data_IF_251281868103
#
_entry.id   IF_251281868103
#
_cell.length_a   1.000
_cell.length_b   1.000
_cell.length_c   1.000
_cell.angle_alpha   90.00
_cell.angle_beta   90.00
_cell.angle_gamma   90.00
#
_symmetry.space_group_name_H-M   'P 1'
#
loop_
_entity.id
_entity.type
_entity.pdbx_description
1 polymer ?
#
# COMPACT_ATOMS: atom_id res chain seq x y z
N UNK A 1 45.11 -17.70 37.91
CA UNK A 1 43.75 -17.72 37.62
C UNK A 1 43.53 -16.89 36.51
N UNK A 2 43.62 -17.96 35.36
CA UNK A 2 43.08 -17.32 33.77
C UNK A 2 42.29 -16.36 33.36
N UNK A 3 42.50 -15.02 33.14
CA UNK A 3 41.36 -14.18 33.01
C UNK A 3 40.67 -14.60 31.53
N UNK A 4 41.14 -15.30 30.76
CA UNK A 4 40.76 -15.96 29.61
C UNK A 4 39.80 -16.95 29.43
N UNK A 5 39.39 -17.77 30.01
CA UNK A 5 37.93 -18.55 30.36
C UNK A 5 36.86 -17.95 30.96
N UNK A 6 37.00 -16.84 32.20
CA UNK A 6 35.66 -15.71 32.17
C UNK A 6 35.55 -14.99 30.68
N UNK A 7 36.14 -14.32 30.23
CA UNK A 7 36.05 -13.47 28.69
C UNK A 7 34.73 -14.76 28.07
N UNK A 8 35.41 -15.89 27.57
CA UNK A 8 34.76 -16.85 26.91
C UNK A 8 33.24 -17.24 27.58
N UNK A 9 33.45 -17.48 29.26
CA UNK A 9 32.32 -17.83 29.68
C UNK A 9 30.92 -16.60 29.51
N UNK A 10 31.16 -15.16 29.60
CA UNK A 10 30.70 -13.97 29.14
C UNK A 10 29.72 -13.83 27.53
N UNK A 11 30.41 -14.44 26.93
CA UNK A 11 30.00 -14.49 25.54
C UNK A 11 29.11 -15.51 25.25
N UNK A 12 28.70 -16.56 26.21
CA UNK A 12 27.87 -17.62 25.88
C UNK A 12 26.63 -17.59 27.01
N UNK A 13 26.67 -16.66 28.13
CA UNK A 13 25.18 -16.02 28.46
C UNK A 13 24.50 -14.98 27.59
N UNK A 14 23.60 -15.73 26.64
CA UNK A 14 22.60 -14.74 26.57
C UNK A 14 22.41 -13.35 26.06
N UNK A 15 23.44 -12.97 25.57
CA UNK A 15 22.98 -12.13 24.63
C UNK A 15 23.61 -12.44 23.31
N UNK A 16 23.85 -13.37 22.38
CA UNK A 16 23.84 -13.55 21.47
C UNK A 16 22.52 -14.25 20.55
N UNK A 17 21.34 -13.98 20.45
CA UNK A 17 19.69 -14.22 20.19
C UNK A 17 19.59 -12.95 20.16
N UNK A 18 19.78 -11.38 19.57
CA UNK A 18 19.03 -10.23 19.33
C UNK A 18 19.40 -10.64 17.99
N UNK A 19 18.67 -11.46 17.10
CA UNK A 19 18.12 -11.41 15.58
C UNK A 19 18.84 -9.76 15.05
N UNK A 20 19.52 -9.29 15.04
CA UNK A 20 19.44 -8.09 14.04
C UNK A 20 18.63 -7.83 12.51
N UNK A 21 17.16 -8.32 12.56
CA UNK A 21 16.45 -8.31 11.60
C UNK A 21 16.83 -6.38 11.37
N UNK A 22 17.80 -5.99 11.27
CA UNK A 22 17.86 -4.86 10.78
C UNK A 22 19.09 -4.88 9.89
N UNK A 23 19.00 -5.14 8.99
CA UNK A 23 18.95 -4.32 7.62
C UNK A 23 18.85 -5.66 6.19
N UNK A 24 17.40 -5.09 5.99
CA UNK A 24 17.13 -5.28 5.15
C UNK A 24 16.67 -3.61 5.02
N UNK A 25 17.25 -3.24 3.73
CA UNK A 25 17.14 -2.13 3.18
C UNK A 25 15.75 -1.99 2.84
N UNK A 26 14.68 -2.02 3.82
CA UNK A 26 13.15 -1.65 3.65
C UNK A 26 13.93 -0.52 1.86
N UNK A 27 13.63 -0.98 0.57
CA UNK A 27 13.49 -0.33 -0.54
C UNK A 27 13.22 0.48 -0.09
N UNK A 28 13.27 1.42 0.22
CA UNK A 28 12.53 3.13 0.11
C UNK A 28 11.89 3.30 -1.34
N UNK A 29 10.39 2.47 -1.03
CA UNK A 29 9.13 2.58 -1.56
C UNK A 29 9.15 3.85 -2.19
N UNK A 30 9.57 4.15 -3.35
CA UNK A 30 9.50 5.62 -4.09
C UNK A 30 7.85 5.87 -3.72
N UNK A 31 7.65 7.40 -3.95
CA UNK A 31 6.76 7.59 -3.86
C UNK A 31 5.92 7.21 -5.49
N UNK A 32 6.42 6.89 -6.39
CA UNK A 32 6.10 6.64 -7.05
C UNK A 32 6.28 4.89 -7.59
N UNK A 33 6.10 4.07 -6.55
CA UNK A 33 5.49 3.27 -6.23
C UNK A 33 4.60 3.12 -5.43
N UNK A 34 4.26 3.74 -4.39
CA UNK A 34 3.15 3.71 -3.29
C UNK A 34 2.09 4.74 -4.79
N UNK A 35 2.50 5.87 -5.28
CA UNK A 35 0.88 5.73 -6.37
C UNK A 35 0.98 5.13 -7.43
N UNK A 36 1.95 4.14 -7.74
CA UNK A 36 1.55 3.29 -8.81
C UNK A 36 0.34 1.95 -7.90
N UNK A 37 0.91 2.06 -7.31
CA UNK A 37 -0.14 0.44 -6.33
C UNK A 37 -1.32 1.01 -6.06
N UNK A 38 -1.28 2.67 -5.75
CA UNK A 38 -2.90 2.93 -5.10
C UNK A 38 -3.97 3.04 -6.86
N UNK A 39 -2.87 3.10 -7.86
CA UNK A 39 -3.94 3.47 -9.22
C UNK A 39 -4.20 1.79 -9.43
N UNK A 40 -3.24 1.18 -9.25
CA UNK A 40 -3.84 -0.40 -9.27
C UNK A 40 -4.66 -1.31 -8.52
N UNK A 41 -4.30 -0.48 -7.05
CA UNK A 41 -5.79 -0.90 -6.38
C UNK A 41 -7.07 -0.16 -6.66
N UNK A 42 -7.18 1.37 -6.97
CA UNK A 42 -8.54 1.66 -7.69
C UNK A 42 -8.63 1.00 -8.64
N UNK A 43 -8.10 0.34 -9.71
CA UNK A 43 -8.29 -0.02 -10.81
C UNK A 43 -9.04 -1.61 -10.10
N UNK A 44 -8.09 -2.21 -9.44
CA UNK A 44 -8.78 -3.46 -8.95
C UNK A 44 -10.26 -3.12 -8.35
N UNK A 45 -10.25 -2.52 -7.59
CA UNK A 45 -12.01 -1.76 -7.32
C UNK A 45 -12.56 -1.80 -8.15
N UNK A 46 -12.44 -0.84 -9.28
CA UNK A 46 -13.40 -1.00 -10.85
C UNK A 46 -13.62 -1.86 -11.53
N UNK A 47 -12.93 -3.09 -11.56
CA UNK A 47 -13.05 -4.59 -11.72
C UNK A 47 -13.94 -5.62 -11.15
N UNK A 48 -13.95 -5.41 -9.97
CA UNK A 48 -14.76 -6.18 -8.81
C UNK A 48 -16.13 -5.19 -8.93
N UNK A 49 -16.14 -3.90 -8.77
CA UNK A 49 -17.24 -3.60 -8.91
C UNK A 49 -18.37 -4.00 -10.13
N UNK A 50 -17.63 -3.85 -11.29
CA UNK A 50 -18.15 -4.25 -12.95
C UNK A 50 -18.68 -5.72 -12.45
N UNK A 51 -17.84 -6.72 -12.16
CA UNK A 51 -18.34 -8.21 -11.77
C UNK A 51 -19.51 -8.31 -10.78
N UNK A 52 -19.33 -7.31 -9.83
CA UNK A 52 -20.92 -6.97 -9.07
C UNK A 52 -22.31 -6.91 -9.57
N UNK A 53 -22.16 -5.18 -10.44
CA UNK A 53 -22.87 -5.35 -11.72
C UNK A 53 -23.30 -6.02 -12.74
N UNK A 54 -22.64 -6.87 -12.96
CA UNK A 54 -22.72 -8.31 -14.18
C UNK A 54 -23.56 -9.37 -13.02
N UNK A 55 -23.31 -9.59 -12.23
CA UNK A 55 -23.75 -10.39 -11.21
C UNK A 55 -25.53 -10.58 -10.31
N UNK A 56 -25.22 -8.96 -10.43
CA UNK A 56 -26.68 -8.52 -10.43
C UNK A 56 -27.59 -8.81 -11.46
N UNK A 57 -27.02 -7.88 -12.38
CA UNK A 57 -28.12 -7.98 -14.11
C UNK A 57 -28.40 -9.25 -14.32
N UNK A 58 -27.05 -10.46 -13.79
CA UNK A 58 -27.65 -11.70 -14.56
C UNK A 58 -28.51 -12.44 -13.52
N UNK A 59 -29.00 -11.47 -12.48
CA UNK A 59 -29.82 -12.58 -11.29
C UNK A 59 -28.77 -13.51 -10.83
N UNK A 60 -26.90 -13.58 -10.90
CA UNK A 60 -26.47 -14.73 -10.32
C UNK A 60 -25.88 -14.41 -8.76
N UNK A 61 -26.25 -13.00 -8.47
CA UNK A 61 -25.97 -12.70 -7.13
C UNK A 61 -26.55 -12.92 -5.85
N UNK A 62 -25.85 -13.49 -4.87
CA UNK A 62 -26.31 -14.13 -3.96
C UNK A 62 -26.36 -13.33 -2.89
N UNK A 63 -25.29 -12.09 -2.68
CA UNK A 63 -25.43 -11.29 -2.19
C UNK A 63 -25.25 -9.62 -1.97
N UNK A 64 -26.84 -9.23 -2.76
CA UNK A 64 -26.95 -7.46 -3.35
C UNK A 64 -26.49 -6.94 -2.38
N UNK A 65 -26.26 -7.23 -1.05
CA UNK A 65 -25.83 -5.49 0.00
C UNK A 65 -24.06 -5.77 -0.95
N UNK A 66 -23.45 -7.47 -0.57
CA UNK A 66 -22.00 -6.76 -0.42
C UNK A 66 -21.76 -6.72 -2.27
N UNK A 67 -22.78 -6.69 -3.21
CA UNK A 67 -22.13 -6.50 -4.60
C UNK A 67 -22.60 -5.00 -4.57
N UNK A 68 -23.75 -4.07 -4.39
CA UNK A 68 -23.36 -2.85 -3.58
C UNK A 68 -22.57 -2.64 -3.16
N UNK A 69 -22.60 -3.18 -2.33
CA UNK A 69 -20.68 -2.29 -1.36
C UNK A 69 -20.31 -1.81 -2.69
N UNK A 70 -19.37 -3.43 -3.36
CA UNK A 70 -18.27 -2.99 -3.83
C UNK A 70 -18.53 -2.43 -5.34
N UNK A 71 -19.88 -1.94 -5.41
CA UNK A 71 -19.90 -1.13 -6.80
C UNK A 71 -19.58 0.56 -5.76
N UNK A 72 -19.78 0.54 -5.08
CA UNK A 72 -19.96 2.30 -4.16
C UNK A 72 -18.28 2.29 -3.82
N UNK A 73 -17.71 1.57 -3.50
CA UNK A 73 -15.73 1.17 -2.93
C UNK A 73 -15.57 2.13 -4.14
N UNK A 74 -15.97 0.90 -5.60
CA UNK A 74 -15.38 1.40 -6.84
C UNK A 74 -15.31 2.56 -7.18
N UNK A 75 -16.68 3.45 -7.06
CA UNK A 75 -17.23 4.67 -7.23
C UNK A 75 -16.38 5.53 -6.47
N UNK A 76 -16.62 5.54 -5.15
CA UNK A 76 -15.72 6.41 -4.44
C UNK A 76 -14.17 6.64 -4.62
N UNK A 77 -13.69 5.34 -4.52
CA UNK A 77 -12.25 5.31 -4.76
C UNK A 77 -12.15 5.64 -6.60
N UNK A 78 -12.28 5.73 -7.38
CA UNK A 78 -11.97 5.96 -8.32
C UNK A 78 -12.18 8.17 -8.11
N UNK A 79 -13.14 7.99 -7.71
CA UNK A 79 -13.93 9.73 -7.28
C UNK A 79 -12.28 10.52 -6.78
N UNK A 80 -12.36 9.70 -5.47
CA UNK A 80 -10.90 10.10 -4.52
C UNK A 80 -9.84 10.31 -5.39
N UNK A 81 -9.33 9.29 -6.09
CA UNK A 81 -8.24 9.04 -7.44
C UNK A 81 -7.86 10.23 -8.23
N UNK A 82 -9.50 10.46 -8.95
CA UNK A 82 -9.21 11.78 -9.62
C UNK A 82 -9.46 13.23 -9.39
N UNK A 83 -9.96 13.17 -7.94
CA UNK A 83 -9.72 14.33 -7.39
C UNK A 83 -8.06 14.68 -6.64
N UNK A 84 -7.57 13.59 -6.08
CA UNK A 84 -6.30 13.91 -5.98
C UNK A 84 -5.00 13.93 -7.40
N UNK A 85 -5.55 13.43 -8.16
CA UNK A 85 -4.90 13.50 -9.59
C UNK A 85 -4.77 14.93 -10.01
N UNK A 86 -6.22 15.56 -10.15
CA UNK A 86 -6.31 16.91 -10.62
C UNK A 86 -5.86 17.86 -9.57
N UNK A 87 -5.93 17.85 -8.39
CA UNK A 87 -4.72 18.52 -7.25
C UNK A 87 -3.24 18.72 -7.59
N UNK A 88 -3.24 16.91 -7.70
CA UNK A 88 -1.75 17.02 -7.70
C UNK A 88 -1.23 18.16 -9.37
N UNK A 89 -1.87 17.76 -9.98
CA UNK A 89 -1.54 18.46 -12.03
C UNK A 89 -1.69 20.04 -11.51
N UNK A 90 -2.92 20.48 -10.49
CA UNK A 90 -2.58 22.08 -10.00
C UNK A 90 -1.59 22.26 -9.88
N UNK A 91 -0.87 21.72 -8.59
CA UNK A 91 0.20 21.74 -8.14
C UNK A 91 1.22 22.03 -8.84
N UNK A 92 1.43 21.17 -9.40
CA UNK A 92 2.54 21.01 -10.66
C UNK A 92 2.82 22.21 -11.34
N UNK A 93 1.30 22.49 -11.92
CA UNK A 93 1.41 24.10 -13.08
C UNK A 93 1.69 25.11 -12.20
N UNK A 94 1.08 25.40 -10.62
CA UNK A 94 1.41 26.65 -10.17
C UNK A 94 2.87 26.64 -9.49
N UNK A 95 3.62 25.68 -9.11
CA UNK A 95 5.05 25.37 -9.32
C UNK A 95 6.19 25.72 -10.37
N UNK A 96 5.47 25.09 -11.65
CA UNK A 96 5.96 25.50 -12.64
C UNK A 96 5.77 26.97 -13.29
N UNK A 97 4.09 27.54 -12.89
CA UNK A 97 4.31 28.96 -13.18
C UNK A 97 5.34 29.66 -12.36
N UNK A 98 5.86 29.80 -10.95
CA UNK A 98 6.49 30.47 -9.94
C UNK A 98 7.99 30.37 -10.73
N UNK A 99 8.41 29.32 -11.00
CA UNK A 99 9.79 29.08 -11.59
C UNK A 99 9.88 29.80 -13.08
N UNK A 100 9.08 29.94 -13.70
CA UNK A 100 9.20 30.36 -15.12
C UNK A 100 8.81 32.10 -14.93
#
# INVERSE_FOLDING_TARGET
MNISSIKDSIGTLGLSQVKNEVNNPKQDESFASMLKDAVGEVNQHQVEGYKAMEGIATGKVENLQEAVQKIEEAELSLKLGLEVKNKAIAAYKEISRMQA
#
